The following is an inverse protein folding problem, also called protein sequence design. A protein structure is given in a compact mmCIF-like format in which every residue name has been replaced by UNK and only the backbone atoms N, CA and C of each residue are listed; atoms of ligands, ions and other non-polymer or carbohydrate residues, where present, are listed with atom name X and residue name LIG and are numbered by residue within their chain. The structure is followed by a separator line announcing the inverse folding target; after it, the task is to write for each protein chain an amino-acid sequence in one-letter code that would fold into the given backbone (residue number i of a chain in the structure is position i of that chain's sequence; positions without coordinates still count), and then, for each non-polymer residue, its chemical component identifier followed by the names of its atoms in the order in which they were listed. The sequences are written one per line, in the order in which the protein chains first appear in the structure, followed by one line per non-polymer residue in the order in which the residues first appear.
data_IF_482879710058
#
_entry.id   IF_482879710058
#
_cell.length_a   1.000
_cell.length_b   1.000
_cell.length_c   1.000
_cell.angle_alpha   90.00
_cell.angle_beta   90.00
_cell.angle_gamma   90.00
#
_symmetry.space_group_name_H-M   'P 1'
#
loop_
_entity.id
_entity.type
_entity.pdbx_description
1 polymer ?
#
# COMPACT_ATOMS: atom_id res chain seq x y z
N UNK A 1 53.60 9.52 -42.51
CA UNK A 1 53.86 9.25 -41.26
C UNK A 1 52.49 8.49 -41.09
N UNK A 2 52.41 7.18 -41.06
CA UNK A 2 51.08 6.35 -40.49
C UNK A 2 51.41 6.08 -39.00
N UNK A 3 50.14 6.59 -38.21
CA UNK A 3 50.06 6.15 -36.84
C UNK A 3 49.97 4.87 -37.01
N UNK A 4 50.75 4.06 -36.69
CA UNK A 4 50.28 2.90 -36.11
C UNK A 4 49.67 2.43 -34.58
N UNK A 5 48.47 2.67 -34.73
CA UNK A 5 47.81 2.49 -33.19
C UNK A 5 48.27 0.90 -32.33
N UNK A 6 48.77 0.99 -31.40
CA UNK A 6 49.49 -0.08 -30.32
C UNK A 6 47.95 -0.49 -29.72
N UNK A 7 47.96 -2.14 -29.33
CA UNK A 7 47.40 -2.82 -28.84
C UNK A 7 46.56 -1.90 -27.91
N UNK A 8 47.49 -1.50 -27.36
CA UNK A 8 47.18 -0.46 -25.98
C UNK A 8 45.85 0.07 -26.39
N UNK A 9 46.17 0.88 -27.27
CA UNK A 9 45.63 2.31 -28.00
C UNK A 9 44.01 1.24 -28.42
N UNK A 10 44.29 0.31 -28.95
CA UNK A 10 42.86 -0.16 -29.40
C UNK A 10 41.87 -0.21 -28.24
N UNK A 11 42.94 -0.90 -27.14
CA UNK A 11 42.02 -1.08 -26.06
C UNK A 11 41.19 0.16 -25.34
N UNK A 12 42.44 1.09 -25.01
CA UNK A 12 41.62 2.55 -24.47
C UNK A 12 40.52 3.01 -25.00
N UNK A 13 40.41 3.03 -27.16
CA UNK A 13 39.31 3.31 -27.47
C UNK A 13 38.05 2.35 -27.31
N UNK A 14 38.32 1.40 -27.04
CA UNK A 14 36.70 0.58 -26.86
C UNK A 14 36.28 0.79 -25.77
N UNK A 15 37.04 1.22 -24.49
CA UNK A 15 36.96 0.86 -23.08
C UNK A 15 35.83 2.78 -23.20
N UNK A 16 36.86 3.40 -24.14
CA UNK A 16 36.38 4.92 -23.99
C UNK A 16 34.60 5.29 -24.83
N UNK A 17 35.05 4.22 -26.07
CA UNK A 17 33.68 4.29 -26.70
C UNK A 17 32.78 3.19 -25.76
N UNK A 18 32.97 2.11 -25.26
CA UNK A 18 31.72 1.57 -23.92
C UNK A 18 31.39 2.58 -23.09
N UNK A 19 32.29 3.47 -21.95
CA UNK A 19 31.99 4.64 -21.55
C UNK A 19 30.98 5.58 -21.98
N UNK A 20 31.69 5.96 -23.39
CA UNK A 20 30.15 7.16 -24.10
C UNK A 20 29.30 6.23 -24.60
N UNK A 21 28.80 4.84 -24.75
CA UNK A 21 27.38 4.31 -24.60
C UNK A 21 26.59 4.08 -23.65
N UNK A 22 27.21 3.97 -22.50
CA UNK A 22 26.98 3.70 -21.11
C UNK A 22 26.32 4.97 -20.57
N UNK A 23 27.28 6.24 -20.63
CA UNK A 23 26.46 7.31 -20.45
C UNK A 23 25.56 8.06 -21.49
N UNK A 24 25.08 7.75 -22.67
CA UNK A 24 24.42 7.39 -23.33
C UNK A 24 23.14 7.32 -23.32
N UNK A 25 23.09 6.07 -22.69
CA UNK A 25 22.25 5.15 -22.37
C UNK A 25 21.48 5.51 -20.75
N UNK A 26 22.31 6.00 -20.03
CA UNK A 26 22.03 6.58 -18.27
C UNK A 26 21.35 7.92 -18.93
N UNK A 27 22.07 8.78 -19.86
CA UNK A 27 21.34 10.23 -20.35
C UNK A 27 19.89 10.02 -20.63
N UNK A 28 19.72 8.99 -21.86
CA UNK A 28 18.53 8.79 -22.18
C UNK A 28 17.43 8.08 -21.16
N UNK A 29 17.74 7.12 -20.59
CA UNK A 29 16.89 6.88 -19.23
C UNK A 29 16.61 8.36 -18.34
N UNK A 30 17.57 9.25 -18.10
CA UNK A 30 17.18 10.46 -17.24
C UNK A 30 16.63 11.31 -17.90
N UNK A 31 16.67 11.60 -18.85
CA UNK A 31 15.96 12.24 -20.13
C UNK A 31 14.39 11.83 -19.94
N UNK A 32 14.44 10.34 -20.00
CA UNK A 32 13.07 9.68 -19.83
C UNK A 32 12.46 10.28 -18.60
N UNK A 33 13.15 9.68 -17.87
CA UNK A 33 12.53 9.78 -16.10
C UNK A 33 11.88 11.13 -16.22
N UNK A 34 12.86 12.27 -16.59
CA UNK A 34 12.16 13.74 -16.28
C UNK A 34 11.21 14.16 -17.01
N UNK A 35 11.13 13.58 -18.33
CA UNK A 35 10.09 14.00 -19.11
C UNK A 35 8.93 12.87 -19.18
N UNK A 36 8.69 11.87 -18.22
CA UNK A 36 7.51 11.32 -18.02
C UNK A 36 6.39 12.47 -17.49
N UNK A 37 5.56 12.20 -18.44
CA UNK A 37 4.16 13.37 -18.29
C UNK A 37 3.63 12.35 -17.22
N UNK A 38 3.95 12.49 -15.73
CA UNK A 38 2.81 11.84 -14.67
C UNK A 38 1.33 12.52 -15.04
N UNK A 39 0.15 11.35 -14.91
CA UNK A 39 -1.06 11.86 -14.88
C UNK A 39 -1.33 13.29 -13.69
N UNK A 40 -1.80 14.17 -13.92
CA UNK A 40 -2.09 15.29 -12.84
C UNK A 40 -2.89 14.80 -11.99
N UNK A 41 -2.64 14.80 -10.69
CA UNK A 41 -3.50 13.76 -9.16
C UNK A 41 -4.96 14.63 -9.72
N UNK A 42 -5.88 14.25 -9.09
CA UNK A 42 -7.63 14.55 -8.98
C UNK A 42 -7.85 15.33 -7.89
N UNK A 43 -7.70 17.04 -7.75
CA UNK A 43 -7.94 17.47 -6.59
C UNK A 43 -9.35 16.93 -5.30
N UNK A 44 -9.10 17.54 -4.25
CA UNK A 44 -9.76 17.14 -3.43
C UNK A 44 -11.56 16.99 -3.47
N UNK A 45 -11.90 18.24 -4.34
CA UNK A 45 -13.59 18.48 -4.71
C UNK A 45 -13.48 17.46 -6.35
N UNK A 46 -12.99 16.73 -6.50
CA UNK A 46 -13.33 15.83 -7.65
C UNK A 46 -14.66 14.76 -7.69
N UNK A 47 -15.03 14.72 -8.53
CA UNK A 47 -16.59 14.09 -8.46
C UNK A 47 -16.36 12.90 -7.38
N UNK A 48 -17.64 12.28 -6.73
CA UNK A 48 -17.55 10.97 -5.94
C UNK A 48 -17.12 10.09 -6.64
N UNK A 49 -17.56 9.97 -7.70
CA UNK A 49 -17.66 8.80 -8.79
C UNK A 49 -16.00 8.59 -9.22
N UNK A 50 -15.74 9.55 -8.96
CA UNK A 50 -13.70 8.78 -9.12
C UNK A 50 -12.73 9.34 -8.09
N UNK A 51 -11.96 7.80 -8.13
CA UNK A 51 -11.00 8.17 -7.51
C UNK A 51 -10.08 9.62 -7.43
N UNK A 52 -9.76 10.00 -6.47
CA UNK A 52 -9.07 11.39 -6.25
C UNK A 52 -7.84 11.43 -5.49
N UNK A 53 -7.03 11.06 -6.22
CA UNK A 53 -5.32 10.90 -5.42
C UNK A 53 -5.38 12.00 -4.07
N UNK A 54 -5.66 13.04 -4.02
CA UNK A 54 -5.91 14.22 -3.23
C UNK A 54 -6.56 13.60 -2.06
N UNK A 55 -7.48 13.17 -2.22
CA UNK A 55 -8.42 12.34 -1.03
C UNK A 55 -7.74 11.30 -0.07
N UNK A 56 -6.95 10.39 -1.05
CA UNK A 56 -5.95 9.41 -0.42
C UNK A 56 -4.65 9.61 -0.04
N UNK A 57 -3.98 11.22 -0.28
CA UNK A 57 -2.97 11.58 -0.10
C UNK A 57 -3.19 12.65 1.71
N UNK A 58 -4.61 13.03 1.87
CA UNK A 58 -5.01 13.57 3.30
C UNK A 58 -5.36 12.19 3.92
N UNK A 59 -5.72 10.90 4.02
CA UNK A 59 -5.54 9.95 4.88
C UNK A 59 -4.18 9.58 4.55
N UNK A 60 -3.47 9.50 3.87
CA UNK A 60 -1.81 9.17 4.21
C UNK A 60 -1.05 10.35 5.27
N UNK A 61 -1.90 11.70 5.31
CA UNK A 61 -1.33 12.83 6.13
C UNK A 61 -1.58 12.36 7.30
N UNK A 62 -3.27 11.84 7.75
CA UNK A 62 -3.56 11.99 9.04
C UNK A 62 -2.44 10.82 9.55
N UNK A 63 -2.45 9.42 8.84
CA UNK A 63 -1.89 8.42 9.17
C UNK A 63 -0.64 8.38 9.73
N UNK A 64 -0.04 9.29 8.27
CA UNK A 64 2.17 8.97 8.91
C UNK A 64 2.19 10.08 9.27
N UNK A 65 1.28 11.46 9.41
CA UNK A 65 2.12 12.58 10.54
C UNK A 65 1.33 12.76 11.40
N UNK A 66 0.25 12.97 11.77
CA UNK A 66 -0.55 13.38 12.69
C UNK A 66 -0.84 12.42 13.69
N UNK A 67 -1.05 11.02 13.53
CA UNK A 67 -0.94 9.97 13.90
C UNK A 67 0.57 9.41 14.48
N UNK A 68 1.20 9.01 13.65
CA UNK A 68 2.38 8.62 13.68
C UNK A 68 3.12 7.19 14.45
N UNK A 69 3.86 6.49 14.59
CA UNK A 69 4.61 6.07 15.27
C UNK A 69 4.11 4.33 15.35
N UNK A 70 3.26 3.65 14.26
CA UNK A 70 2.34 2.84 14.14
C UNK A 70 3.13 1.10 14.28
N UNK A 71 4.27 1.35 15.10
CA UNK A 71 5.15 0.09 15.27
C UNK A 71 3.80 -0.76 16.66
N UNK A 72 4.27 -2.08 16.66
CA UNK A 72 3.31 -3.13 17.16
C UNK A 72 3.73 -2.82 18.59
N UNK A 73 2.52 -2.30 19.81
CA UNK A 73 2.57 -2.01 20.72
C UNK A 73 2.41 -0.55 21.14
N UNK A 74 2.85 0.24 20.12
CA UNK A 74 2.59 1.85 20.12
C UNK A 74 1.15 2.30 19.89
N UNK A 75 1.05 3.68 20.76
CA UNK A 75 -0.04 3.91 20.95
C UNK A 75 -0.68 4.47 19.03
N UNK A 76 0.36 4.71 18.38
CA UNK A 76 0.12 5.26 17.05
C UNK A 76 -0.88 4.29 16.31
N UNK A 77 -0.24 2.63 16.40
CA UNK A 77 -1.42 1.66 15.66
C UNK A 77 -2.98 1.57 16.00
N UNK A 78 -3.37 1.82 17.54
CA UNK A 78 -4.51 1.91 18.10
C UNK A 78 -5.29 2.94 17.66
N UNK A 79 -4.99 4.31 17.43
CA UNK A 79 -4.98 5.62 16.93
C UNK A 79 -5.70 5.41 15.47
N UNK A 80 -4.49 4.44 14.40
CA UNK A 80 -4.66 4.46 12.98
C UNK A 80 -5.50 3.49 12.96
N UNK A 81 -5.99 1.94 13.42
CA UNK A 81 -7.32 1.54 14.07
C UNK A 81 -8.66 2.61 14.47
N UNK A 82 -8.31 2.64 14.82
CA UNK A 82 -9.82 4.06 15.78
C UNK A 82 -9.69 4.98 14.24
N UNK A 83 -8.74 5.37 14.09
CA UNK A 83 -9.33 6.11 12.16
C UNK A 83 -9.60 5.86 11.15
N UNK A 84 -8.96 4.30 10.99
CA UNK A 84 -10.00 3.65 9.80
C UNK A 84 -10.99 2.93 10.07
N UNK A 85 -11.19 2.49 11.35
CA UNK A 85 -12.77 2.49 11.80
C UNK A 85 -14.32 3.34 11.48
N UNK A 86 -13.51 4.33 12.29
CA UNK A 86 -14.12 6.01 11.82
C UNK A 86 -14.63 5.88 10.40
N UNK A 87 -13.28 6.19 9.45
CA UNK A 87 -13.47 6.62 8.26
C UNK A 87 -14.74 5.47 7.46
N UNK A 88 -14.80 4.04 8.25
CA UNK A 88 -15.64 3.00 7.52
C UNK A 88 -16.75 3.53 7.67
N UNK A 89 -17.23 3.59 9.00
CA UNK A 89 -18.41 3.45 10.17
C UNK A 89 -19.01 4.46 9.31
N UNK A 90 -18.33 5.63 8.78
CA UNK A 90 -18.82 7.46 7.93
C UNK A 90 -19.37 6.61 7.11
N UNK A 91 -18.53 6.05 5.79
CA UNK A 91 -19.01 5.49 4.82
C UNK A 91 -20.08 4.86 4.91
N UNK A 92 -20.33 3.75 5.82
CA UNK A 92 -21.68 3.25 5.96
C UNK A 92 -22.85 4.09 6.53
N UNK A 93 -22.77 4.74 7.03
CA UNK A 93 -24.30 5.75 7.49
C UNK A 93 -24.49 6.61 6.02
N UNK A 94 -23.71 6.87 4.91
CA UNK A 94 -23.75 7.50 3.50
C UNK A 94 -24.21 6.23 2.81
N UNK A 95 -24.26 5.34 2.98
CA UNK A 95 -24.43 3.82 2.25
C UNK A 95 -25.77 4.07 1.40
N UNK A 96 -25.58 4.28 0.24
CA UNK A 96 -26.98 3.84 -0.44
C UNK A 96 -28.00 2.66 -0.65
N UNK A 97 -29.34 2.79 -0.93
CA UNK A 97 -30.41 1.78 -0.78
C UNK A 97 -30.08 0.86 -1.55
N UNK A 98 -30.05 -0.43 -1.42
CA UNK A 98 -29.34 -1.76 -2.23
C UNK A 98 -28.20 -2.39 -2.07
N UNK A 99 -26.93 -1.92 -1.48
CA UNK A 99 -25.46 -1.72 -0.84
C UNK A 99 -25.76 -1.92 0.94
N UNK A 100 -25.21 -3.57 0.98
CA UNK A 100 -24.81 -3.69 2.69
C UNK A 100 -23.23 -3.76 2.90
N UNK A 101 -23.27 -3.06 4.01
CA UNK A 101 -21.80 -3.00 4.43
C UNK A 101 -21.89 -3.04 5.85
N UNK A 102 -20.93 -4.14 5.84
CA UNK A 102 -20.98 -4.97 7.28
C UNK A 102 -18.95 -4.42 8.01
N UNK A 103 -19.07 -4.48 8.96
CA UNK A 103 -17.38 -4.17 9.59
C UNK A 103 -17.23 -4.83 10.83
N UNK A 104 -16.15 -5.67 10.62
CA UNK A 104 -15.94 -6.32 11.72
C UNK A 104 -14.59 -5.84 12.31
N UNK A 105 -14.12 -5.79 13.83
CA UNK A 105 -13.17 -5.55 14.06
C UNK A 105 -12.72 -6.92 14.37
N UNK A 106 -11.40 -7.86 14.19
CA UNK A 106 -11.05 -9.29 14.85
C UNK A 106 -9.66 -8.78 15.81
N UNK A 107 -9.90 -9.18 16.75
CA UNK A 107 -8.57 -9.47 17.18
C UNK A 107 -8.08 -10.84 17.78
N UNK A 108 -7.16 -10.85 16.93
CA UNK A 108 -6.43 -11.93 16.95
C UNK A 108 -5.18 -12.43 17.54
N UNK A 109 -4.60 -13.43 18.04
CA UNK A 109 -3.70 -13.62 19.17
C UNK A 109 -3.01 -14.90 18.42
N UNK A 110 -1.76 -14.51 18.23
CA UNK A 110 -0.57 -16.14 17.58
C UNK A 110 0.94 -16.22 17.72
N UNK A 111 1.19 -17.04 17.40
CA UNK A 111 2.67 -17.53 17.47
C UNK A 111 3.46 -18.16 16.29
N UNK A 112 4.28 -17.70 15.77
CA UNK A 112 5.21 -18.51 14.89
C UNK A 112 6.30 -18.29 15.30
N UNK A 113 7.20 -19.75 15.04
CA UNK A 113 8.57 -19.64 15.21
C UNK A 113 9.08 -19.61 13.95
N UNK A 114 10.24 -19.04 13.78
CA UNK A 114 11.20 -18.98 12.78
C UNK A 114 12.50 -19.49 12.65
N UNK A 115 12.95 -19.85 12.36
CA UNK A 115 14.47 -20.50 12.00
C UNK A 115 15.75 -19.34 10.82
N UNK A 116 16.03 -18.51 12.10
CA UNK A 116 17.21 -17.12 11.31
C UNK A 116 18.48 -17.75 11.65
N UNK A 117 19.00 -17.52 11.03
CA UNK A 117 20.88 -17.96 11.54
C UNK A 117 20.95 -18.49 12.46
N UNK A 118 20.57 -19.99 12.07
CA UNK A 118 20.99 -21.41 13.05
C UNK A 118 20.01 -20.96 14.41
N UNK A 119 18.81 -20.11 14.42
CA UNK A 119 18.45 -19.75 15.69
C UNK A 119 17.43 -19.58 15.71
N UNK A 120 16.59 -20.28 16.76
CA UNK A 120 14.74 -20.19 16.63
C UNK A 120 14.67 -18.74 17.34
N UNK A 121 13.73 -17.88 16.59
CA UNK A 121 13.06 -17.17 16.96
C UNK A 121 11.63 -17.19 17.10
N UNK A 122 11.16 -16.94 18.32
CA UNK A 122 9.76 -17.55 18.31
C UNK A 122 8.81 -16.03 18.80
N UNK A 123 7.90 -15.18 17.42
CA UNK A 123 7.16 -14.32 17.49
C UNK A 123 6.29 -14.51 18.20
N UNK A 124 5.48 -14.27 18.90
CA UNK A 124 4.33 -14.17 19.52
C UNK A 124 3.73 -12.90 19.51
N UNK A 125 2.47 -12.94 19.08
CA UNK A 125 1.94 -11.75 18.66
C UNK A 125 0.48 -11.44 19.30
N UNK A 126 0.11 -10.75 20.33
CA UNK A 126 -0.56 -10.69 21.11
C UNK A 126 -2.00 -9.24 21.20
N UNK A 127 -3.18 -9.22 21.26
CA UNK A 127 -3.94 -8.42 20.88
C UNK A 127 -4.13 -7.64 19.58
N UNK A 128 -3.72 -8.28 18.42
CA UNK A 128 -3.46 -7.85 17.20
C UNK A 128 -4.95 -7.78 16.18
N UNK A 129 -5.50 -6.52 16.11
CA UNK A 129 -6.31 -5.70 15.46
C UNK A 129 -6.42 -5.64 14.08
N UNK A 130 -7.14 -6.10 13.31
CA UNK A 130 -7.17 -6.18 11.73
C UNK A 130 -8.87 -5.37 11.99
N UNK A 131 -8.84 -5.23 10.81
CA UNK A 131 -10.34 -4.56 10.49
C UNK A 131 -10.65 -4.95 9.05
N UNK A 132 -12.16 -5.62 8.99
CA UNK A 132 -12.72 -6.07 7.82
C UNK A 132 -14.11 -5.28 7.20
N UNK A 133 -13.63 -4.67 6.45
CA UNK A 133 -15.03 -4.14 5.42
C UNK A 133 -16.04 -4.82 4.54
N UNK A 134 -16.75 -5.46 4.65
CA UNK A 134 -17.34 -5.82 3.49
C UNK A 134 -18.64 -5.42 2.87
N UNK A 135 -18.44 -5.13 1.36
CA UNK A 135 -19.40 -4.48 0.56
C UNK A 135 -19.92 -5.39 -0.19
N UNK A 136 -21.94 -5.43 -0.42
CA UNK A 136 -22.41 -6.50 -0.91
C UNK A 136 -23.27 -5.43 -1.66
N UNK A 137 -24.27 -6.12 -2.30
CA UNK A 137 -25.71 -6.29 -2.49
C UNK A 137 -26.69 -7.17 -1.79
N UNK A 138 -27.59 -6.21 -1.02
CA UNK A 138 -28.55 -6.88 -0.62
C UNK A 138 -29.42 -8.04 -1.02
N UNK A 139 -29.26 -8.19 -2.29
CA UNK A 139 -29.35 -9.86 -2.68
C UNK A 139 -28.39 -10.61 -2.78
N UNK A 140 -27.10 -10.45 -2.10
CA UNK A 140 -25.88 -11.47 -2.46
C UNK A 140 -26.14 -12.35 -1.21
N UNK A 141 -26.11 -13.71 -1.34
CA UNK A 141 -25.81 -15.10 -0.43
C UNK A 141 -24.56 -15.01 0.37
N UNK A 142 -24.27 -15.27 1.37
CA UNK A 142 -23.48 -15.68 2.64
C UNK A 142 -22.18 -16.36 1.53
N UNK A 143 -22.65 -17.29 1.10
CA UNK A 143 -21.79 -18.10 0.28
C UNK A 143 -21.46 -17.68 -1.72
N UNK A 144 -21.67 -16.28 -1.62
CA UNK A 144 -21.08 -15.66 -2.73
C UNK A 144 -19.17 -15.23 -3.07
N UNK A 145 -18.73 -15.85 -4.25
CA UNK A 145 -17.58 -15.80 -4.66
C UNK A 145 -17.40 -14.21 -4.33
N UNK A 146 -16.41 -13.74 -3.12
CA UNK A 146 -16.02 -12.61 -2.91
C UNK A 146 -14.50 -12.32 -3.56
N UNK A 147 -14.29 -11.15 -3.88
CA UNK A 147 -12.99 -10.35 -3.57
C UNK A 147 -12.10 -9.69 -2.81
N UNK A 148 -11.12 -10.13 -2.21
CA UNK A 148 -10.39 -9.48 -1.51
C UNK A 148 -9.70 -8.62 -1.91
N UNK A 149 -9.66 -7.55 -1.15
CA UNK A 149 -8.72 -6.18 -1.18
C UNK A 149 -7.56 -6.22 -0.45
N UNK A 150 -6.47 -6.71 0.28
CA UNK A 150 -5.77 -6.40 1.32
C UNK A 150 -5.12 -5.48 1.25
N UNK A 151 -4.20 -4.59 2.64
CA UNK A 151 -3.43 -3.56 2.86
C UNK A 151 -3.12 -3.06 4.20
N UNK A 152 -2.18 -2.96 4.20
CA UNK A 152 -1.26 -3.34 5.48
C UNK A 152 -1.39 -1.41 6.46
N UNK A 153 -1.71 -1.46 7.38
CA UNK A 153 -1.61 -0.20 8.63
C UNK A 153 -0.61 -0.19 9.15
N UNK A 154 0.03 -1.21 10.08
CA UNK A 154 1.90 -1.28 10.80
C UNK A 154 2.78 -0.88 10.19
N UNK A 155 3.82 -0.42 10.81
CA UNK A 155 5.13 0.23 10.49
C UNK A 155 6.32 -1.00 10.52
N UNK A 156 6.82 -1.29 9.94
CA UNK A 156 8.19 -1.61 11.13
C UNK A 156 8.66 -1.29 11.82
N UNK A 157 9.51 -2.07 13.14
CA UNK A 157 10.48 -0.83 14.02
C UNK A 157 11.61 0.09 13.69
N UNK A 158 11.59 0.89 13.68
CA UNK A 158 12.42 2.04 13.64
C UNK A 158 12.54 2.43 12.04
N UNK A 159 11.53 1.99 11.15
CA UNK A 159 11.31 2.57 9.84
C UNK A 159 10.11 3.55 10.44
N UNK A 160 10.09 4.39 9.36
CA UNK A 160 8.90 5.32 9.02
C UNK A 160 7.90 4.59 8.38
N UNK A 161 8.01 3.46 7.27
CA UNK A 161 7.29 2.74 6.62
C UNK A 161 7.85 2.71 5.24
N UNK A 162 8.67 3.30 4.76
CA UNK A 162 8.98 3.71 3.15
C UNK A 162 9.59 2.67 2.63
N UNK A 163 9.63 1.25 2.89
CA UNK A 163 10.64 0.30 2.47
C UNK A 163 9.56 -1.05 1.85
N UNK A 164 8.31 -1.33 2.45
CA UNK A 164 7.59 -2.31 2.53
C UNK A 164 6.77 -2.08 1.15
N UNK A 165 6.62 -3.12 -0.09
CA UNK A 165 5.84 -2.87 -1.16
C UNK A 165 6.30 -1.86 -1.82
N UNK A 166 7.56 -2.56 -3.04
CA UNK A 166 8.42 -2.27 -4.13
C UNK A 166 7.40 -1.29 -5.22
N UNK A 167 6.35 -0.83 -4.92
CA UNK A 167 5.42 -0.22 -6.08
C UNK A 167 5.91 1.46 -5.61
N UNK A 168 5.95 1.83 -4.17
CA UNK A 168 5.98 3.22 -3.82
C UNK A 168 7.17 3.73 -4.51
N UNK A 169 7.50 4.43 -5.80
CA UNK A 169 8.63 5.45 -6.40
C UNK A 169 7.64 6.77 -6.68
N UNK A 170 7.16 7.57 -5.30
CA UNK A 170 7.11 9.00 -4.97
C UNK A 170 7.96 9.83 -5.22
N UNK A 171 8.35 10.32 -5.90
CA UNK A 171 9.82 11.48 -6.01
C UNK A 171 8.97 12.63 -5.79
N UNK A 172 9.25 13.20 -4.50
CA UNK A 172 8.97 14.41 -3.63
C UNK A 172 7.31 14.13 -3.60
N UNK A 173 7.98 13.27 -2.04
CA UNK A 173 7.59 13.70 -0.55
C UNK A 173 8.13 12.65 0.62
N UNK A 174 8.34 12.95 1.63
CA UNK A 174 8.87 12.12 2.23
C UNK A 174 7.74 11.40 3.03
N UNK A 175 6.50 10.50 2.70
CA UNK A 175 5.32 9.85 3.05
C UNK A 175 5.66 8.77 3.05
N UNK A 176 5.70 8.13 4.00
CA UNK A 176 5.44 6.77 4.42
C UNK A 176 4.65 5.87 3.26
N UNK A 177 5.68 4.77 2.26
CA UNK A 177 5.23 4.17 1.34
C UNK A 177 3.74 3.15 1.92
N UNK A 178 3.58 2.42 3.02
CA UNK A 178 2.73 1.36 3.44
C UNK A 178 1.49 2.54 3.66
N UNK A 179 1.57 3.70 3.78
CA UNK A 179 0.31 4.57 4.02
C UNK A 179 -0.27 4.39 2.28
N UNK A 180 0.07 4.73 1.40
CA UNK A 180 -0.30 4.83 0.17
C UNK A 180 -1.01 3.81 0.16
N UNK A 181 -0.54 2.40 0.51
CA UNK A 181 -1.69 1.45 0.12
C UNK A 181 -2.67 1.66 1.13
N UNK A 182 -3.18 1.82 2.36
CA UNK A 182 -4.29 1.83 3.06
C UNK A 182 -5.16 2.94 2.61
N UNK A 183 -4.37 4.11 2.43
CA UNK A 183 -5.34 4.98 2.05
C UNK A 183 -5.97 5.28 0.76
N UNK A 184 -5.05 4.35 -0.45
CA UNK A 184 -5.97 3.94 -1.86
C UNK A 184 -7.09 2.55 -1.54
N UNK A 185 -7.08 2.05 -0.55
CA UNK A 185 -7.76 1.15 0.19
C UNK A 185 -9.07 1.84 0.26
N UNK A 186 -8.84 3.20 1.20
CA UNK A 186 -9.96 3.93 1.69
C UNK A 186 -10.51 4.80 1.18
N UNK A 187 -9.59 5.32 -0.16
CA UNK A 187 -10.43 5.84 -1.41
C UNK A 187 -11.19 4.78 -2.06
N UNK A 188 -10.77 3.52 -2.71
CA UNK A 188 -11.70 2.44 -3.46
C UNK A 188 -12.81 2.06 -2.22
N UNK A 189 -12.45 2.21 -1.16
CA UNK A 189 -14.04 2.06 -0.51
C UNK A 189 -14.73 3.40 -0.30
N UNK A 190 -14.60 4.44 -0.45
CA UNK A 190 -15.24 5.68 0.11
C UNK A 190 -15.91 5.32 -1.88
N UNK A 191 -15.05 5.23 -2.88
CA UNK A 191 -15.58 5.65 -3.90
C UNK A 191 -16.79 4.03 -4.62
N UNK A 192 -16.54 3.06 -3.99
CA UNK A 192 -17.49 2.07 -3.83
C UNK A 192 -18.59 2.31 -3.42
N UNK A 193 -19.16 2.85 -2.60
CA UNK A 193 -19.78 3.26 -1.86
C UNK A 193 -20.89 4.57 -2.29
N UNK A 194 -19.96 5.48 -2.56
CA UNK A 194 -19.92 7.06 -3.12
C UNK A 194 -20.56 7.23 -4.65
N UNK A 195 -20.15 5.90 -5.13
CA UNK A 195 -20.10 6.66 -6.88
C UNK A 195 -21.98 5.77 -7.19
N UNK A 196 -22.45 5.01 -6.45
CA UNK A 196 -23.72 4.72 -6.28
C UNK A 196 -23.43 3.02 -7.08
N UNK A 197 -22.37 2.38 -7.50
CA UNK A 197 -22.25 0.71 -7.99
C UNK A 197 -22.43 0.20 -7.19
N UNK A 198 -23.63 -1.14 -7.32
CA UNK A 198 -23.74 -2.15 -6.74
C UNK A 198 -22.83 -3.09 -7.28
N UNK A 199 -21.85 -3.93 -6.21
CA UNK A 199 -21.04 -5.10 -6.57
C UNK A 199 -21.68 -6.18 -6.45
N UNK A 200 -21.49 -6.90 -7.98
CA UNK A 200 -22.32 -7.95 -8.35
C UNK A 200 -21.70 -9.07 -8.24
N UNK A 201 -20.45 -8.72 -7.24
CA UNK A 201 -20.29 -9.68 -6.37
C UNK A 201 -19.82 -9.29 -5.08
N UNK A 202 -19.55 -9.68 -3.80
CA UNK A 202 -19.02 -9.07 -2.59
C UNK A 202 -17.94 -8.40 -2.57
N UNK A 203 -17.46 -7.50 -1.97
CA UNK A 203 -15.86 -6.86 -2.23
C UNK A 203 -15.77 -6.91 -0.85
N UNK A 204 -14.72 -7.68 -0.46
CA UNK A 204 -13.88 -7.65 1.15
C UNK A 204 -12.53 -6.69 1.20
N UNK A 205 -12.52 -5.55 1.87
CA UNK A 205 -11.82 -5.00 2.27
C UNK A 205 -11.02 -4.69 3.36
N UNK A 206 -10.10 -5.75 3.56
CA UNK A 206 -9.08 -6.10 4.79
C UNK A 206 -7.82 -5.14 5.41
N UNK A 207 -8.10 -4.55 6.43
CA UNK A 207 -7.14 -3.46 6.94
C UNK A 207 -6.31 -4.61 7.85
N UNK A 208 -4.93 -4.55 7.47
CA UNK A 208 -4.30 -5.36 8.79
C UNK A 208 -3.15 -4.43 8.92
N UNK A 209 -3.15 -5.07 10.51
CA UNK A 209 -2.09 -4.42 11.39
C UNK A 209 -0.93 -5.37 11.61
N UNK A 210 -0.32 -6.27 11.43
CA UNK A 210 0.52 -7.11 11.72
C UNK A 210 1.42 -7.44 10.55
N UNK A 211 1.66 -6.71 9.18
CA UNK A 211 1.92 -7.06 8.08
C UNK A 211 3.33 -6.80 7.92
N UNK A 212 3.96 -6.44 8.70
CA UNK A 212 5.66 -6.30 9.19
C UNK A 212 6.22 -6.85 9.62
N UNK A 213 5.45 -7.78 10.73
CA UNK A 213 6.16 -9.49 11.29
C UNK A 213 6.19 -10.11 10.51
N UNK A 214 5.93 -10.12 9.52
CA UNK A 214 6.42 -11.25 8.46
C UNK A 214 4.90 -11.84 7.85
N UNK A 215 4.04 -10.85 7.05
CA UNK A 215 3.07 -11.28 6.41
C UNK A 215 2.12 -12.24 7.48
N UNK A 216 1.75 -11.76 8.22
CA UNK A 216 1.58 -13.00 9.21
C UNK A 216 -0.60 -13.39 9.63
N UNK A 217 -0.93 -12.69 8.06
CA UNK A 217 -2.46 -12.60 8.26
C UNK A 217 -2.51 -13.29 6.53
N UNK A 218 -2.08 -14.67 6.31
CA UNK A 218 -2.21 -15.44 4.78
C UNK A 218 -3.02 -16.72 5.25
N UNK A 219 -3.75 -16.53 7.25
CA UNK A 219 -4.83 -17.58 7.33
C UNK A 219 -5.99 -17.06 7.66
N UNK A 220 -6.63 -16.68 6.54
CA UNK A 220 -8.17 -17.08 6.64
C UNK A 220 -8.44 -18.57 6.55
N UNK A 221 -8.59 -19.49 7.94
CA UNK A 221 -9.01 -20.32 7.50
C UNK A 221 -10.63 -20.31 6.99
N UNK A 222 -10.57 -20.70 5.83
CA UNK A 222 -11.29 -21.66 5.12
C UNK A 222 -12.43 -22.37 6.21
N UNK A 223 -13.30 -21.95 6.71
CA UNK A 223 -14.49 -23.11 7.64
C UNK A 223 -15.33 -23.08 6.37
#
# INVERSE_FOLDING_TARGET
MAWRLNSGDIAGFKILFSLGILYGLISVLVYSIIHMKFITPLPMDAPPDRFSEARAIEHVRVLSKDIGGRQQGRQGLRLAAQYIMTQLELMKERAQPGIRIEIEETIVNGSFNMFFLRHSISLAYRNHTNIIMRISSVDSGENDSAVLINGHFDTSPGSPGAGDCGSCVVGYIYLDCTMTETASILELARLSVDSGWIPPRPVIFLFNGAEELFMLNNGLKES
#
